data_IF_196056295477
#
_entry.id   IF_196056295477
#
_cell.length_a   1.000
_cell.length_b   1.000
_cell.length_c   1.000
_cell.angle_alpha   90.00
_cell.angle_beta   90.00
_cell.angle_gamma   90.00
#
_symmetry.space_group_name_H-M   'P 1'
#
loop_
_entity.id
_entity.type
_entity.pdbx_description
1 polymer ?
#
# COMPACT_ATOMS: atom_id res chain seq x y z
N UNK A 1 -5.83 20.62 35.33
CA UNK A 1 -5.23 21.53 36.67
C UNK A 1 -3.88 21.54 36.08
N UNK A 2 -3.25 19.84 36.28
CA UNK A 2 -1.52 20.28 36.54
C UNK A 2 -0.87 20.47 34.87
N UNK A 3 -1.42 20.52 33.86
CA UNK A 3 -1.04 21.26 32.69
C UNK A 3 -0.62 22.94 32.64
N UNK A 4 -1.38 23.19 33.38
CA UNK A 4 -1.44 25.02 33.43
C UNK A 4 -0.12 25.34 34.44
N UNK A 5 -0.08 24.50 35.60
CA UNK A 5 1.33 24.58 36.28
C UNK A 5 2.41 24.25 35.58
N UNK A 6 2.88 23.37 33.98
CA UNK A 6 3.44 23.16 33.67
C UNK A 6 3.82 24.51 32.71
N UNK A 7 2.45 25.11 31.90
CA UNK A 7 2.82 26.12 31.13
C UNK A 7 3.20 27.66 31.99
N UNK A 8 3.19 27.61 33.21
CA UNK A 8 3.22 28.87 33.99
C UNK A 8 5.19 28.33 34.60
N UNK A 9 5.50 27.09 34.61
CA UNK A 9 6.69 27.15 35.14
C UNK A 9 7.64 27.43 33.85
N UNK A 10 6.89 27.32 32.20
CA UNK A 10 7.63 27.87 31.14
C UNK A 10 7.88 28.64 30.63
N UNK A 11 7.14 29.77 31.77
CA UNK A 11 7.62 30.75 31.41
C UNK A 11 8.01 32.43 32.48
N UNK A 12 8.87 31.38 33.63
CA UNK A 12 9.46 31.70 34.57
C UNK A 12 10.98 31.63 34.49
N UNK A 13 11.49 30.57 33.53
CA UNK A 13 12.52 30.07 33.27
C UNK A 13 13.31 31.83 33.02
N UNK A 14 14.31 32.12 32.95
CA UNK A 14 14.91 33.31 33.46
C UNK A 14 15.38 33.25 31.92
N UNK A 15 15.90 34.07 30.57
CA UNK A 15 16.22 33.94 29.10
C UNK A 15 17.50 34.49 29.73
N UNK A 16 18.60 33.32 30.61
CA UNK A 16 20.15 34.09 30.61
C UNK A 16 20.46 34.11 29.44
N UNK A 17 20.61 35.64 28.92
CA UNK A 17 21.79 35.97 27.66
C UNK A 17 22.56 35.20 28.23
N UNK A 18 23.24 34.21 27.40
CA UNK A 18 24.23 33.20 27.50
C UNK A 18 25.00 34.41 27.19
N UNK A 19 26.09 35.19 27.83
CA UNK A 19 27.40 35.80 27.43
C UNK A 19 28.15 34.76 27.62
N UNK A 20 29.11 34.64 26.65
CA UNK A 20 30.45 33.35 26.82
C UNK A 20 31.70 33.99 27.31
N UNK A 21 32.23 34.05 27.95
CA UNK A 21 33.37 34.15 28.23
C UNK A 21 34.48 33.52 28.11
N UNK A 22 35.79 34.34 27.27
CA UNK A 22 36.78 33.43 26.97
C UNK A 22 37.57 33.99 27.88
N UNK A 23 38.19 32.93 28.89
CA UNK A 23 39.02 33.15 30.17
C UNK A 23 40.38 32.51 29.06
N UNK A 24 41.47 33.12 29.54
CA UNK A 24 42.95 32.81 29.19
C UNK A 24 43.72 32.61 30.97
N UNK A 25 43.88 31.32 31.36
CA UNK A 25 44.42 30.85 31.69
C UNK A 25 46.23 30.92 32.47
N UNK A 26 46.52 31.52 33.08
CA UNK A 26 47.92 31.78 32.88
C UNK A 26 49.54 30.64 32.31
N UNK A 27 48.40 29.38 32.48
CA UNK A 27 48.83 28.09 31.70
C UNK A 27 48.73 28.59 30.17
N UNK A 28 48.61 29.59 29.19
CA UNK A 28 48.47 29.58 28.02
C UNK A 28 46.63 29.17 27.72
N UNK A 29 45.81 28.00 28.56
CA UNK A 29 44.74 27.43 27.95
C UNK A 29 43.86 28.17 27.79
N UNK A 30 43.14 27.96 26.75
CA UNK A 30 41.64 28.92 26.58
C UNK A 30 40.50 28.14 27.53
N UNK A 31 39.92 28.74 28.05
CA UNK A 31 38.31 28.33 28.64
C UNK A 31 36.71 28.93 28.38
N UNK A 32 36.06 28.51 28.10
CA UNK A 32 35.20 29.09 27.65
C UNK A 32 34.24 28.77 28.74
N UNK A 33 33.22 29.94 29.61
CA UNK A 33 32.51 29.81 30.65
C UNK A 33 31.60 30.67 30.07
N UNK A 34 30.58 29.97 31.07
CA UNK A 34 28.81 31.18 30.84
C UNK A 34 28.84 31.78 32.33
N UNK A 35 29.99 31.96 33.32
CA UNK A 35 30.35 32.74 34.47
C UNK A 35 31.74 33.83 34.41
N UNK A 36 32.00 34.84 34.80
CA UNK A 36 33.06 35.91 34.61
C UNK A 36 34.11 35.55 35.01
N UNK A 37 35.29 35.40 34.52
CA UNK A 37 36.73 34.74 35.46
C UNK A 37 37.26 35.09 36.60
N UNK A 38 37.06 34.21 37.43
CA UNK A 38 37.57 35.19 38.69
C UNK A 38 38.32 35.90 38.84
N UNK A 39 40.22 36.02 38.03
CA UNK A 39 40.82 36.14 37.62
C UNK A 39 40.96 36.84 36.69
N UNK A 40 41.67 38.19 37.50
CA UNK A 40 41.91 39.88 35.99
C UNK A 40 42.53 39.23 34.94
N UNK A 41 43.22 38.42 34.63
CA UNK A 41 43.80 37.90 33.36
C UNK A 41 42.81 38.44 31.99
N UNK A 42 42.15 39.45 31.60
CA UNK A 42 42.15 40.05 30.33
C UNK A 42 40.31 38.95 30.13
N UNK A 43 39.67 39.66 30.36
CA UNK A 43 38.16 38.95 29.79
C UNK A 43 37.71 39.64 28.63
N UNK A 44 38.12 38.83 27.71
CA UNK A 44 37.03 39.65 26.60
C UNK A 44 35.33 38.72 26.22
N UNK A 45 34.81 40.19 26.37
CA UNK A 45 32.88 39.22 26.32
C UNK A 45 33.21 39.18 24.98
N UNK A 46 32.52 38.39 24.71
CA UNK A 46 32.55 38.08 23.06
C UNK A 46 31.06 38.35 22.95
N UNK A 47 30.67 39.71 22.87
CA UNK A 47 29.71 39.99 22.09
C UNK A 47 29.19 39.41 20.61
N UNK A 48 27.98 38.67 21.21
CA UNK A 48 27.19 38.10 19.91
C UNK A 48 26.75 39.30 19.29
N UNK A 49 27.08 39.99 17.72
CA UNK A 49 26.58 40.84 17.13
C UNK A 49 24.85 40.07 16.95
N UNK A 50 23.86 41.14 17.12
CA UNK A 50 22.83 41.02 17.36
C UNK A 50 22.43 40.77 15.82
N UNK A 51 21.62 40.13 15.03
CA UNK A 51 21.20 40.06 13.86
C UNK A 51 20.59 40.84 13.15
N UNK A 52 21.14 41.50 11.54
CA UNK A 52 20.21 42.25 11.04
C UNK A 52 18.81 41.67 10.61
N UNK A 53 17.51 42.32 11.23
CA UNK A 53 16.86 42.03 11.15
C UNK A 53 16.13 41.81 9.59
N UNK A 54 16.69 42.66 8.69
CA UNK A 54 16.10 42.42 7.26
C UNK A 54 16.99 41.01 7.07
N UNK A 55 18.10 40.29 7.16
CA UNK A 55 18.57 39.18 6.73
C UNK A 55 17.83 37.80 7.67
N UNK A 56 16.92 37.73 8.64
CA UNK A 56 16.43 36.96 8.99
C UNK A 56 14.67 37.16 8.65
N UNK A 57 14.55 38.06 8.16
CA UNK A 57 13.44 38.07 6.84
C UNK A 57 13.73 37.31 5.70
N UNK A 58 14.83 37.59 5.15
CA UNK A 58 15.40 36.97 3.88
C UNK A 58 15.64 35.41 4.03
N UNK A 59 15.93 34.63 5.02
CA UNK A 59 16.14 33.53 5.72
C UNK A 59 14.86 32.56 5.97
N UNK A 60 13.94 33.53 6.48
CA UNK A 60 12.62 32.72 6.90
C UNK A 60 11.69 32.89 5.11
N UNK A 61 12.19 33.78 4.40
CA UNK A 61 10.96 33.39 3.12
C UNK A 61 11.69 32.34 2.00
N UNK A 62 13.13 32.54 2.44
CA UNK A 62 13.77 31.02 1.84
C UNK A 62 13.60 29.72 2.15
N UNK A 63 13.28 29.42 3.64
CA UNK A 63 13.05 28.97 4.59
C UNK A 63 11.65 27.72 4.24
N UNK A 64 10.47 28.97 3.66
CA UNK A 64 9.01 28.63 3.65
C UNK A 64 9.06 28.52 2.17
N UNK A 65 10.16 29.09 1.27
CA UNK A 65 9.73 28.36 -0.01
C UNK A 65 10.64 26.87 0.13
N UNK A 66 11.44 26.76 0.78
CA UNK A 66 12.07 24.85 0.58
C UNK A 66 11.16 24.53 1.25
N UNK A 67 10.76 24.69 2.32
CA UNK A 67 9.94 23.62 2.87
C UNK A 67 8.23 23.25 2.13
N UNK A 68 8.29 24.60 1.27
CA UNK A 68 6.99 24.39 0.12
C UNK A 68 7.34 23.34 -0.51
N UNK A 69 8.31 23.47 -0.95
CA UNK A 69 8.90 22.76 -2.59
C UNK A 69 9.28 20.81 -1.88
N UNK A 70 9.81 20.87 -0.80
CA UNK A 70 10.09 19.73 -0.26
C UNK A 70 8.64 18.82 0.03
N UNK A 71 7.64 19.79 0.72
CA UNK A 71 6.86 19.18 0.93
C UNK A 71 5.89 18.97 -0.70
N UNK A 72 5.86 19.20 -1.77
CA UNK A 72 5.67 19.08 -3.14
C UNK A 72 6.16 17.84 -3.78
N UNK A 73 7.52 17.92 -3.41
CA UNK A 73 8.69 16.70 -3.58
C UNK A 73 7.96 15.39 -3.01
N UNK A 74 7.40 15.25 -1.86
CA UNK A 74 7.37 14.42 -1.17
C UNK A 74 5.64 13.60 -1.51
N UNK A 75 5.73 15.06 -2.00
CA UNK A 75 3.57 14.48 -2.28
C UNK A 75 4.17 13.80 -3.12
N UNK A 76 4.87 14.68 -4.40
CA UNK A 76 4.78 14.09 -5.57
C UNK A 76 5.38 12.50 -5.52
N UNK A 77 6.32 12.05 -4.98
CA UNK A 77 6.76 10.72 -4.39
C UNK A 77 5.83 9.91 -3.44
N UNK A 78 5.09 9.98 -2.77
CA UNK A 78 4.01 8.84 -2.38
C UNK A 78 2.72 8.94 -3.36
N UNK A 79 2.30 9.95 -4.10
CA UNK A 79 1.72 9.68 -5.28
C UNK A 79 1.99 8.65 -6.45
N UNK A 80 3.26 8.68 -6.54
CA UNK A 80 3.84 7.44 -7.45
C UNK A 80 3.84 6.09 -6.69
N UNK A 81 3.98 6.55 -6.01
CA UNK A 81 4.17 5.05 -4.88
C UNK A 81 3.11 4.25 -4.98
N UNK A 82 1.96 4.63 -4.58
CA UNK A 82 0.44 4.80 -3.87
C UNK A 82 -0.04 4.18 -5.66
N UNK A 83 0.44 4.95 -6.54
CA UNK A 83 -0.15 4.53 -8.38
C UNK A 83 0.55 2.61 -8.10
N UNK A 84 1.70 2.93 -8.39
CA UNK A 84 2.84 1.42 -8.53
C UNK A 84 1.73 0.65 -7.23
N UNK A 85 1.75 0.86 -6.36
CA UNK A 85 0.83 0.01 -5.67
C UNK A 85 0.28 -0.56 -6.13
N UNK A 86 -1.14 0.18 -6.56
CA UNK A 86 -2.31 0.09 -6.75
C UNK A 86 -2.49 -0.81 -8.10
N UNK A 87 -1.24 -0.73 -9.28
CA UNK A 87 -1.26 -1.43 -10.31
C UNK A 87 -0.50 -2.78 -10.44
N UNK A 88 0.15 -2.61 -8.98
CA UNK A 88 0.41 -4.26 -8.24
C UNK A 88 -0.36 -5.06 -8.04
N UNK A 89 -1.00 -4.40 -7.44
CA UNK A 89 -2.39 -4.98 -6.65
C UNK A 89 -3.37 -5.64 -7.51
N UNK A 90 -3.62 -4.54 -8.86
CA UNK A 90 -4.69 -4.46 -9.73
C UNK A 90 -4.17 -6.12 -10.24
N UNK A 91 -2.54 -6.06 -10.96
CA UNK A 91 -2.13 -7.51 -11.35
C UNK A 91 -2.10 -8.53 -10.65
N UNK A 92 -1.64 -8.75 -9.20
CA UNK A 92 -2.02 -9.58 -8.39
C UNK A 92 -3.31 -9.93 -8.10
N UNK A 93 -4.36 -9.03 -8.06
CA UNK A 93 -6.08 -9.95 -8.56
C UNK A 93 -6.43 -10.46 -9.72
N UNK A 94 -5.83 -9.95 -11.34
CA UNK A 94 -5.79 -10.67 -12.60
C UNK A 94 -5.60 -11.87 -12.41
N UNK A 95 -4.16 -12.04 -11.96
CA UNK A 95 -3.31 -12.86 -12.03
C UNK A 95 -3.73 -14.51 -10.68
N UNK A 96 -4.42 -13.74 -9.87
CA UNK A 96 -5.26 -14.89 -8.58
C UNK A 96 -6.40 -14.94 -9.75
N UNK A 97 -7.27 -14.40 -10.22
CA UNK A 97 -8.35 -14.55 -11.05
C UNK A 97 -7.97 -15.69 -12.08
N UNK A 98 -6.70 -15.70 -12.49
CA UNK A 98 -6.59 -16.40 -13.53
C UNK A 98 -6.25 -17.78 -13.49
N UNK A 99 -5.63 -17.95 -12.23
CA UNK A 99 -4.89 -18.93 -11.30
C UNK A 99 -6.04 -19.98 -11.30
N UNK A 100 -7.44 -18.90 -10.26
CA UNK A 100 -8.41 -20.12 -10.15
C UNK A 100 -9.16 -20.11 -11.05
N UNK A 101 -9.35 -19.84 -12.26
CA UNK A 101 -10.21 -19.99 -13.48
C UNK A 101 -9.27 -21.63 -14.27
N UNK A 102 -8.03 -21.65 -13.99
CA UNK A 102 -6.99 -22.79 -14.36
C UNK A 102 -7.49 -23.74 -13.62
N UNK A 103 -7.02 -23.79 -12.58
CA UNK A 103 -7.90 -24.77 -11.30
C UNK A 103 -9.23 -25.59 -11.70
N UNK A 104 -10.17 -24.80 -12.00
CA UNK A 104 -11.47 -24.92 -12.09
C UNK A 104 -11.75 -25.76 -13.61
N UNK A 105 -10.71 -25.57 -14.68
CA UNK A 105 -11.15 -25.98 -15.87
C UNK A 105 -9.88 -27.26 -15.31
N UNK A 106 -8.60 -27.67 -15.07
CA UNK A 106 -8.19 -28.51 -14.77
C UNK A 106 -9.52 -29.65 -13.91
N UNK A 107 -10.02 -28.96 -13.18
CA UNK A 107 -10.85 -29.78 -11.97
C UNK A 107 -11.93 -30.24 -13.10
N UNK A 108 -12.66 -29.82 -13.68
CA UNK A 108 -13.53 -29.96 -14.68
C UNK A 108 -13.30 -31.22 -15.82
N UNK A 109 -11.73 -30.73 -16.21
CA UNK A 109 -11.27 -31.94 -16.87
C UNK A 109 -10.92 -33.29 -16.18
N UNK A 110 -10.81 -33.04 -15.31
CA UNK A 110 -10.45 -34.48 -14.46
C UNK A 110 -11.79 -35.15 -14.16
N UNK A 111 -12.78 -34.23 -13.52
CA UNK A 111 -14.21 -35.04 -13.32
C UNK A 111 -14.57 -35.31 -14.78
N UNK A 112 -14.59 -34.67 -15.96
CA UNK A 112 -15.13 -35.45 -17.46
C UNK A 112 -14.45 -36.63 -17.37
N UNK A 113 -13.12 -36.55 -17.52
CA UNK A 113 -12.32 -37.95 -17.53
C UNK A 113 -12.31 -38.91 -16.70
N UNK A 114 -13.00 -38.55 -15.40
CA UNK A 114 -13.37 -40.11 -14.79
C UNK A 114 -15.00 -40.39 -14.83
N UNK A 115 -16.02 -39.54 -15.07
CA UNK A 115 -17.15 -39.67 -15.76
C UNK A 115 -17.55 -40.76 -17.21
N UNK A 116 -16.13 -40.32 -17.95
CA UNK A 116 -15.67 -41.00 -19.11
C UNK A 116 -15.48 -42.30 -19.55
N UNK A 117 -14.69 -42.40 -18.03
CA UNK A 117 -14.18 -43.86 -17.71
C UNK A 117 -15.36 -44.90 -17.14
N UNK A 118 -16.15 -43.95 -16.24
CA UNK A 118 -17.36 -44.72 -15.83
C UNK A 118 -18.19 -45.45 -17.22
N UNK A 119 -18.42 -44.37 -17.88
CA UNK A 119 -19.21 -44.46 -19.15
C UNK A 119 -18.76 -45.85 -19.84
N UNK A 120 -17.82 -45.68 -20.03
CA UNK A 120 -17.08 -46.95 -20.73
C UNK A 120 -17.14 -48.26 -19.98
N UNK A 121 -17.00 -48.19 -18.65
CA UNK A 121 -17.18 -49.38 -17.67
C UNK A 121 -18.63 -50.02 -17.88
N UNK A 122 -19.93 -49.05 -17.87
CA UNK A 122 -20.98 -49.35 -17.98
C UNK A 122 -21.48 -49.43 -19.64
N UNK A 123 -20.63 -49.46 -20.36
CA UNK A 123 -20.97 -49.65 -22.00
C UNK A 123 -20.76 -51.21 -22.19
N UNK A 124 -19.83 -51.73 -21.71
CA UNK A 124 -18.98 -53.25 -21.56
C UNK A 124 -19.75 -54.22 -21.02
N UNK A 125 -20.88 -53.94 -19.63
CA UNK A 125 -21.86 -54.84 -19.39
C UNK A 125 -22.91 -55.41 -20.02
N UNK A 126 -23.49 -55.00 -21.49
CA UNK A 126 -24.63 -55.38 -21.51
C UNK A 126 -24.60 -57.27 -22.25
N UNK A 127 -23.58 -57.33 -22.26
CA UNK A 127 -23.70 -59.37 -22.89
C UNK A 127 -23.09 -59.99 -22.18
N UNK A 128 -23.03 -60.32 -20.57
CA UNK A 128 -22.89 -61.38 -20.01
C UNK A 128 -23.66 -61.64 -18.48
N UNK A 129 -24.51 -60.93 -18.39
CA UNK A 129 -25.54 -61.21 -17.43
C UNK A 129 -26.80 -62.48 -18.19
N UNK A 130 -26.78 -62.72 -19.17
CA UNK A 130 -28.12 -63.59 -19.83
C UNK A 130 -27.70 -64.77 -19.84
N UNK A 131 -26.99 -65.45 -18.93
CA UNK A 131 -26.59 -66.80 -18.77
C UNK A 131 -26.26 -67.66 -17.21
N UNK A 132 -27.63 -67.59 -16.56
CA UNK A 132 -27.96 -68.47 -15.73
C UNK A 132 -29.17 -67.94 -14.97
N UNK A 133 -30.26 -68.25 -15.25
CA UNK A 133 -31.02 -67.98 -14.24
C UNK A 133 -30.98 -70.05 -13.66
N UNK A 134 -30.90 -69.73 -12.41
CA UNK A 134 -31.40 -70.88 -11.97
C UNK A 134 -32.68 -71.49 -11.68
N UNK A 135 -33.74 -71.96 -11.77
CA UNK A 135 -34.51 -72.06 -11.37
C UNK A 135 -34.93 -72.28 -9.62
N UNK A 136 -35.11 -71.32 -9.61
CA UNK A 136 -35.36 -71.70 -8.15
C UNK A 136 -37.24 -71.87 -7.82
N UNK A 137 -37.53 -73.18 -7.33
CA UNK A 137 -39.17 -73.10 -7.37
C UNK A 137 -39.49 -72.50 -6.30
N UNK A 138 -41.00 -71.90 -6.69
CA UNK A 138 -42.05 -70.98 -6.27
C UNK A 138 -41.96 -71.57 -4.96
N UNK A 139 -41.66 -70.88 -3.95
CA UNK A 139 -42.40 -71.12 -2.39
C UNK A 139 -43.14 -69.46 -2.33
N UNK A 140 -44.32 -69.80 -2.64
CA UNK A 140 -45.33 -68.81 -2.70
C UNK A 140 -45.01 -68.41 -0.60
N UNK A 141 -44.48 -67.17 -0.67
CA UNK A 141 -45.27 -66.56 0.99
C UNK A 141 -45.89 -65.20 0.43
N UNK A 142 -47.16 -65.41 1.84
CA UNK A 142 -48.33 -64.34 1.59
C UNK A 142 -47.42 -62.95 2.10
N UNK A 143 -48.29 -62.05 1.76
CA UNK A 143 -47.81 -60.63 1.77
C UNK A 143 -47.89 -59.98 2.94
N UNK A 144 -47.11 -59.96 4.14
CA UNK A 144 -47.06 -58.87 5.28
C UNK A 144 -46.18 -58.29 4.97
N UNK A 145 -46.37 -57.06 4.31
CA UNK A 145 -45.90 -55.77 4.44
C UNK A 145 -46.07 -55.09 5.78
N UNK A 146 -45.02 -54.30 6.17
CA UNK A 146 -45.22 -52.97 6.68
C UNK A 146 -44.59 -52.37 6.24
N UNK A 147 -45.12 -51.30 5.68
CA UNK A 147 -44.90 -50.02 4.93
C UNK A 147 -44.19 -48.97 5.90
N UNK A 148 -42.75 -49.00 5.25
CA UNK A 148 -41.50 -48.11 5.64
C UNK A 148 -41.92 -47.24 4.81
N UNK A 149 -41.94 -45.44 5.43
CA UNK A 149 -42.33 -44.32 5.32
C UNK A 149 -40.54 -44.17 4.41
N UNK A 150 -40.53 -44.03 3.21
CA UNK A 150 -39.44 -43.31 2.62
C UNK A 150 -39.53 -41.96 2.66
N UNK A 151 -38.58 -41.97 4.26
CA UNK A 151 -38.08 -40.52 4.50
C UNK A 151 -37.38 -40.63 3.05
N UNK A 152 -36.94 -39.72 2.37
CA UNK A 152 -36.66 -39.26 1.15
C UNK A 152 -35.72 -38.08 2.33
N UNK A 153 -34.33 -38.62 2.51
CA UNK A 153 -33.19 -37.07 2.72
C UNK A 153 -33.36 -36.40 1.85
N UNK A 154 -34.41 -35.10 1.74
CA UNK A 154 -33.79 -33.92 1.38
C UNK A 154 -32.43 -33.21 2.13
N UNK A 155 -31.38 -33.52 1.27
CA UNK A 155 -29.89 -32.96 1.26
C UNK A 155 -30.57 -32.07 0.60
N UNK A 156 -31.11 -30.77 0.72
CA UNK A 156 -31.24 -29.37 0.51
C UNK A 156 -29.79 -28.94 0.79
N UNK A 157 -28.73 -29.06 0.25
CA UNK A 157 -27.53 -28.85 -0.04
C UNK A 157 -27.67 -27.19 -0.03
N UNK A 158 -27.97 -26.43 1.44
CA UNK A 158 -27.77 -24.90 1.00
C UNK A 158 -26.71 -24.37 0.93
N UNK A 159 -26.77 -24.32 -0.69
CA UNK A 159 -25.46 -23.44 -0.91
C UNK A 159 -26.33 -21.81 -1.00
N UNK A 160 -26.59 -21.74 -0.06
CA UNK A 160 -25.89 -20.20 0.61
C UNK A 160 -25.14 -20.09 0.70
N UNK A 161 -23.91 -20.39 -0.16
CA UNK A 161 -22.51 -19.97 0.40
C UNK A 161 -23.13 -18.08 0.23
N UNK A 162 -22.63 -17.75 1.23
CA UNK A 162 -22.46 -16.11 1.53
C UNK A 162 -22.00 -15.77 0.10
N UNK A 163 -23.04 -15.16 -0.99
CA UNK A 163 -22.00 -14.04 -1.63
C UNK A 163 -21.81 -13.14 -0.60
N UNK A 164 -20.41 -13.11 -0.42
CA UNK A 164 -19.81 -11.60 0.80
C UNK A 164 -20.05 -10.45 -0.17
N UNK A 165 -20.85 -9.78 0.50
CA UNK A 165 -21.23 -8.63 -0.20
C UNK A 165 -20.04 -7.82 -0.33
N UNK A 166 -18.89 -8.17 -1.12
CA UNK A 166 -18.35 -6.77 -1.43
C UNK A 166 -19.28 -5.96 -2.45
N UNK A 167 -20.01 -4.94 -2.16
CA UNK A 167 -19.94 -3.24 -2.09
C UNK A 167 -19.31 -3.44 -3.62
N UNK A 168 -19.75 -3.54 -4.10
CA UNK A 168 -19.83 -2.81 -5.74
C UNK A 168 -20.84 -1.99 -5.49
N UNK A 169 -19.98 -0.29 -5.25
CA UNK A 169 -20.69 0.59 -4.85
C UNK A 169 -19.87 1.74 -4.57
N UNK A 170 -19.53 2.97 -6.32
CA UNK A 170 -18.69 3.80 -6.23
C UNK A 170 -17.63 3.08 -7.85
N UNK A 171 -18.18 3.58 -8.92
CA UNK A 171 -18.53 4.98 -9.42
C UNK A 171 -18.44 4.62 -11.04
N UNK A 172 -19.78 4.78 -11.81
CA UNK A 172 -19.87 4.71 -13.12
C UNK A 172 -19.81 6.34 -13.26
N UNK A 173 -19.29 7.27 -13.14
CA UNK A 173 -19.15 8.59 -13.32
C UNK A 173 -18.50 8.64 -14.95
N UNK A 174 -19.90 8.51 -15.19
CA UNK A 174 -20.05 9.29 -16.55
C UNK A 174 -18.70 10.41 -16.84
N UNK A 175 -17.82 10.11 -17.24
CA UNK A 175 -16.58 11.26 -18.27
C UNK A 175 -16.85 10.93 -19.46
N UNK A 176 -17.81 11.39 -20.27
CA UNK A 176 -17.44 11.95 -21.42
C UNK A 176 -16.81 12.56 -22.15
N UNK A 177 -15.43 12.24 -22.37
CA UNK A 177 -14.27 13.49 -22.29
C UNK A 177 -14.29 13.27 -23.77
N UNK A 178 -15.02 14.48 -24.54
CA UNK A 178 -14.58 14.87 -25.92
C UNK A 178 -13.38 14.90 -25.91
N UNK A 179 -13.10 14.26 -27.09
CA UNK A 179 -11.45 14.34 -27.80
C UNK A 179 -11.67 16.15 -28.32
N UNK A 180 -11.56 16.84 -28.00
CA UNK A 180 -11.05 18.43 -28.38
C UNK A 180 -9.35 18.21 -28.43
N UNK A 181 -9.21 17.92 -29.51
CA UNK A 181 -7.74 17.92 -30.07
C UNK A 181 -7.49 19.39 -30.69
N UNK A 182 -6.90 20.22 -30.28
CA UNK A 182 -6.28 21.34 -30.74
C UNK A 182 -5.15 21.39 -30.86
N UNK A 183 -4.18 21.38 -32.11
CA UNK A 183 -2.60 21.26 -32.38
C UNK A 183 -2.01 22.78 -31.71
N UNK A 184 -1.87 22.36 -30.52
CA UNK A 184 -0.59 23.58 -29.97
C UNK A 184 0.62 23.79 -31.14
N UNK A 185 0.67 24.44 -32.02
CA UNK A 185 1.71 25.13 -32.67
C UNK A 185 2.71 25.79 -31.53
N UNK A 186 3.82 25.74 -31.04
CA UNK A 186 4.94 26.48 -30.08
C UNK A 186 5.92 25.53 -29.31
N UNK A 187 6.66 25.51 -30.48
CA UNK A 187 8.08 24.86 -29.69
C UNK A 187 8.97 24.52 -30.55
N UNK A 188 9.81 26.05 -30.34
CA UNK A 188 11.34 26.64 -30.74
C UNK A 188 12.39 25.61 -30.64
N UNK A 189 12.75 25.99 -32.23
CA UNK A 189 14.25 25.61 -32.61
C UNK A 189 14.56 26.31 -31.83
N UNK A 190 15.72 25.28 -31.31
CA UNK A 190 16.85 26.17 -30.23
C UNK A 190 18.07 25.40 -30.79
N UNK A 191 18.72 25.54 -31.81
CA UNK A 191 19.88 24.82 -32.36
C UNK A 191 21.28 25.26 -32.12
N UNK A 192 22.02 24.13 -31.46
CA UNK A 192 23.10 24.51 -30.91
C UNK A 192 24.56 25.15 -31.42
N UNK A 193 24.68 26.83 -30.88
CA UNK A 193 26.10 27.17 -31.75
C UNK A 193 27.44 26.26 -31.16
N UNK A 194 28.05 25.75 -32.05
CA UNK A 194 29.49 24.84 -31.86
C UNK A 194 30.21 26.13 -31.26
N UNK A 195 30.99 26.00 -30.78
CA UNK A 195 32.13 26.90 -30.15
C UNK A 195 33.11 25.83 -30.55
N UNK A 196 34.07 26.19 -31.39
CA UNK A 196 35.44 25.86 -32.48
C UNK A 196 36.32 26.17 -31.37
N UNK A 197 37.06 25.80 -30.60
CA UNK A 197 38.33 25.80 -30.05
C UNK A 197 39.52 25.91 -30.93
N UNK A 198 39.80 27.13 -31.14
CA UNK A 198 41.08 27.10 -32.04
C UNK A 198 42.95 27.39 -31.13
N UNK A 199 43.43 26.79 -30.65
CA UNK A 199 44.68 26.89 -30.09
C UNK A 199 45.52 27.03 -30.88
N UNK A 200 46.85 28.36 -30.49
CA UNK A 200 48.12 28.40 -30.96
C UNK A 200 48.61 27.66 -30.66
#
# INVERSE_FOLDING_TARGET
MKIIFFMLLLLLSPSAGAEVFKCLLESGKTIYQSTPCQSSAKQQALEIKKSDPRKVAETEVKLKAWKEDFAKREQARIKVEQERQAELDRKASVEALKKSAEYQQQQAYQTKRQADALERQNMQLPYQQYQYFPSFPLYRFPPTYPAYPYYAPNHQHNSRGETGTDTQQSEQGRLKTRINTAPDKSRSKFFLTDVTHKQP
#
